data_IF_946794630309
#
_entry.id   IF_946794630309
#
_cell.length_a   1.000
_cell.length_b   1.000
_cell.length_c   1.000
_cell.angle_alpha   90.00
_cell.angle_beta   90.00
_cell.angle_gamma   90.00
#
_symmetry.space_group_name_H-M   'P 1'
#
loop_
_entity.id
_entity.type
_entity.pdbx_description
1 polymer ?
#
# COMPACT_ATOMS: atom_id res chain seq x y z
N UNK A 1 12.29 9.09 -0.84
CA UNK A 1 11.62 8.48 -0.24
C UNK A 1 10.22 8.97 0.48
N UNK A 2 9.13 8.11 0.72
CA UNK A 2 7.80 8.64 1.14
C UNK A 2 7.16 8.55 2.31
N UNK A 3 7.02 9.19 2.74
CA UNK A 3 6.13 8.84 4.33
C UNK A 3 4.88 8.38 3.94
N UNK A 4 4.92 7.18 4.83
CA UNK A 4 3.17 6.59 4.41
C UNK A 4 2.88 5.62 5.68
N UNK A 5 2.43 6.65 6.69
CA UNK A 5 2.22 6.08 8.06
C UNK A 5 0.40 5.35 8.19
N UNK A 6 0.81 4.64 8.66
CA UNK A 6 -1.00 3.79 9.29
C UNK A 6 -0.43 3.02 10.23
N UNK A 7 0.17 1.46 8.96
CA UNK A 7 0.48 0.31 9.40
C UNK A 7 1.24 0.48 10.63
N UNK A 8 2.22 1.47 10.56
CA UNK A 8 2.95 1.91 11.80
C UNK A 8 3.47 3.47 11.65
N UNK A 9 3.74 4.22 12.46
CA UNK A 9 3.85 5.49 12.75
C UNK A 9 4.98 6.08 11.96
N UNK A 10 6.29 5.49 11.65
CA UNK A 10 7.15 5.46 10.55
C UNK A 10 7.16 4.88 9.30
N UNK A 11 6.14 4.30 8.85
CA UNK A 11 5.81 3.19 7.21
C UNK A 11 6.33 4.30 6.67
N UNK A 12 6.86 3.45 5.67
CA UNK A 12 7.86 4.36 4.38
C UNK A 12 7.72 3.39 3.42
N UNK A 13 7.39 4.21 1.88
CA UNK A 13 7.79 3.54 0.99
C UNK A 13 9.30 4.05 0.28
N UNK A 14 9.72 3.85 -0.61
CA UNK A 14 11.35 4.20 -1.32
C UNK A 14 11.05 3.81 -3.14
N UNK A 15 10.86 5.00 -3.76
CA UNK A 15 10.85 5.02 -5.40
C UNK A 15 12.10 5.50 -5.85
N UNK A 16 12.31 4.36 -6.92
CA UNK A 16 13.60 5.25 -7.95
C UNK A 16 13.13 5.21 -9.11
N UNK A 17 13.95 5.74 -10.52
CA UNK A 17 14.25 5.61 -11.34
C UNK A 17 15.33 4.41 -11.91
N UNK A 18 14.77 3.31 -12.71
CA UNK A 18 15.41 2.34 -13.17
C UNK A 18 15.65 2.45 -15.02
N UNK A 19 16.82 2.41 -15.24
CA UNK A 19 16.80 2.37 -17.31
C UNK A 19 17.16 0.88 -17.25
N UNK A 20 16.14 0.44 -18.20
CA UNK A 20 16.56 -1.01 -18.47
C UNK A 20 16.06 -0.81 -20.13
N UNK A 21 17.18 -1.55 -21.12
CA UNK A 21 17.01 -1.80 -22.71
C UNK A 21 16.74 -0.46 -23.17
N UNK A 22 17.12 0.59 -22.51
CA UNK A 22 16.92 2.35 -23.26
C UNK A 22 15.08 2.71 -22.68
N UNK A 23 14.54 2.22 -22.18
CA UNK A 23 13.11 2.81 -21.45
C UNK A 23 13.15 2.97 -19.53
N UNK A 24 13.40 4.13 -19.56
CA UNK A 24 12.91 4.39 -18.04
C UNK A 24 11.64 4.16 -17.28
N UNK A 25 11.85 3.30 -16.29
CA UNK A 25 10.73 2.83 -15.27
C UNK A 25 10.41 3.71 -14.00
N UNK A 26 9.65 4.10 -13.22
CA UNK A 26 9.21 4.77 -12.09
C UNK A 26 8.88 3.46 -11.34
N UNK A 27 9.95 2.99 -10.42
CA UNK A 27 9.84 1.66 -9.26
C UNK A 27 9.41 2.31 -8.64
N UNK A 28 8.80 1.83 -7.67
CA UNK A 28 8.23 1.54 -6.14
C UNK A 28 8.29 0.14 -5.08
N UNK A 29 9.08 0.61 -4.38
CA UNK A 29 9.13 -0.75 -2.88
C UNK A 29 8.44 -0.04 -1.84
N UNK A 30 6.49 -0.87 -2.40
CA UNK A 30 5.58 -0.34 -1.33
C UNK A 30 5.57 -0.77 -0.03
N UNK A 31 5.65 0.21 0.73
CA UNK A 31 4.65 -0.62 2.14
C UNK A 31 3.58 0.06 1.71
N UNK A 32 2.43 -0.95 1.95
CA UNK A 32 1.35 -0.95 1.86
C UNK A 32 0.41 -0.53 3.48
N UNK A 33 -1.11 0.06 3.16
CA UNK A 33 -1.72 0.14 4.12
C UNK A 33 -2.35 -0.36 5.16
N UNK A 34 -2.10 -2.16 4.92
CA UNK A 34 -2.61 -3.06 5.62
C UNK A 34 -2.66 -2.37 7.09
N UNK A 35 -3.97 -2.99 7.63
CA UNK A 35 -4.33 -3.03 9.01
C UNK A 35 -4.58 -4.24 9.86
N UNK A 36 -3.54 -4.26 10.41
CA UNK A 36 -3.60 -5.62 11.26
C UNK A 36 -4.73 -5.57 12.30
N UNK A 37 -4.95 -6.88 12.69
CA UNK A 37 -5.81 -7.58 14.20
C UNK A 37 -5.52 -7.03 15.09
N UNK A 38 -6.84 -5.84 15.49
CA UNK A 38 -6.47 -5.35 16.94
C UNK A 38 -6.00 -3.79 17.04
N UNK A 39 -5.96 -2.90 15.36
CA UNK A 39 -5.49 -1.84 15.48
C UNK A 39 -7.12 -1.34 15.32
N UNK A 40 -6.91 -0.15 16.00
CA UNK A 40 -8.38 0.91 16.10
C UNK A 40 -8.07 2.01 15.84
N UNK A 41 -8.60 2.35 14.84
CA UNK A 41 -8.47 4.10 14.28
C UNK A 41 -9.43 5.20 14.75
N UNK A 42 -10.59 5.63 15.57
CA UNK A 42 -11.45 5.93 16.48
C UNK A 42 -11.56 6.06 17.72
N UNK A 43 -12.14 4.63 18.49
CA UNK A 43 -12.11 4.19 19.77
C UNK A 43 -10.85 3.67 20.52
N UNK A 44 -10.87 4.44 21.36
CA UNK A 44 -9.40 3.82 21.96
C UNK A 44 -8.06 3.57 20.88
N UNK A 45 -8.06 5.04 19.95
CA UNK A 45 -7.36 4.47 18.81
C UNK A 45 -5.52 4.08 19.07
N UNK A 46 -5.12 3.58 18.26
CA UNK A 46 -3.81 2.80 18.77
C UNK A 46 -2.59 3.25 19.17
N UNK A 47 -2.91 4.67 18.02
CA UNK A 47 -2.11 6.21 18.31
C UNK A 47 -2.60 7.17 18.01
N UNK A 48 -2.65 8.26 18.42
CA UNK A 48 -2.97 9.37 18.09
C UNK A 48 -2.63 10.04 16.76
N UNK A 49 -3.78 9.88 15.78
CA UNK A 49 -3.81 10.37 13.60
C UNK A 49 -3.75 9.36 13.48
N UNK A 50 -3.73 7.91 14.22
CA UNK A 50 -3.69 6.56 12.97
C UNK A 50 -4.84 6.68 11.45
N UNK A 51 -5.94 7.09 12.05
CA UNK A 51 -6.40 6.84 11.33
C UNK A 51 -6.56 7.83 10.14
N UNK A 52 -5.99 9.34 10.29
CA UNK A 52 -5.86 10.29 9.40
C UNK A 52 -4.41 9.61 8.34
N UNK A 53 -3.73 9.23 9.31
CA UNK A 53 -2.26 8.29 8.65
C UNK A 53 -2.44 7.86 7.41
N UNK A 54 -4.13 6.36 8.08
CA UNK A 54 -4.29 5.43 6.91
C UNK A 54 -4.70 6.12 5.68
N UNK A 55 -5.77 7.51 6.03
CA UNK A 55 -6.55 8.11 5.05
C UNK A 55 -5.51 8.47 4.08
N UNK A 56 -3.90 9.68 4.74
CA UNK A 56 -3.22 10.18 3.97
C UNK A 56 -2.50 9.34 3.03
N UNK A 57 -1.96 8.38 3.94
CA UNK A 57 -1.02 7.30 2.73
C UNK A 57 -1.76 6.71 1.80
N UNK A 58 -3.28 6.15 1.55
CA UNK A 58 -4.16 6.68 0.30
C UNK A 58 -4.20 7.07 -0.38
N UNK A 59 -4.33 8.13 -0.32
CA UNK A 59 -4.66 9.70 -1.09
C UNK A 59 -2.80 9.78 -1.85
N UNK A 60 -2.20 9.74 -0.80
CA UNK A 60 -0.61 9.57 -1.75
C UNK A 60 -0.31 8.93 -2.67
N UNK A 61 -0.18 7.40 -1.87
CA UNK A 61 0.14 6.41 -3.32
C UNK A 61 -0.51 6.38 -4.10
N UNK A 62 -1.99 6.78 -4.16
CA UNK A 62 -2.60 6.88 -5.26
C UNK A 62 -2.62 8.08 -6.24
N UNK A 63 -1.93 8.70 -6.36
CA UNK A 63 -1.12 10.21 -6.80
C UNK A 63 -0.19 9.87 -7.16
N UNK A 64 1.22 8.83 -7.00
CA UNK A 64 2.39 8.47 -7.61
C UNK A 64 2.06 7.84 -8.76
N UNK A 65 3.04 8.33 -9.86
CA UNK A 65 3.51 7.79 -11.30
C UNK A 65 4.15 6.41 -10.56
N UNK A 66 3.36 5.45 -11.13
CA UNK A 66 4.43 3.90 -10.37
C UNK A 66 4.18 2.87 -12.08
N UNK A 67 4.96 2.38 -12.68
CA UNK A 67 5.61 1.25 -13.49
C UNK A 67 5.50 0.19 -13.19
N UNK A 68 6.46 0.38 -11.81
CA UNK A 68 6.81 -1.15 -11.53
C UNK A 68 6.74 -1.20 -9.99
N UNK A 69 6.15 -2.35 -9.22
CA UNK A 69 6.33 -2.03 -7.73
C UNK A 69 6.08 -3.40 -7.45
N UNK A 70 6.98 -3.72 -6.11
CA UNK A 70 7.07 -4.79 -5.08
C UNK A 70 6.35 -3.95 -3.85
N UNK A 71 6.50 -5.06 -2.86
CA UNK A 71 6.00 -4.90 -2.13
C UNK A 71 6.86 -5.33 -0.47
N UNK A 72 6.80 -5.29 1.01
CA UNK A 72 7.12 -5.75 1.89
C UNK A 72 6.53 -7.60 1.92
N UNK A 73 5.74 -8.12 1.45
CA UNK A 73 5.50 -9.00 1.17
C UNK A 73 4.98 -9.38 0.25
N UNK A 74 5.18 -10.82 -0.42
CA UNK A 74 5.04 -11.19 -2.00
C UNK A 74 3.35 -11.34 -2.13
N UNK A 75 2.82 -11.85 -1.43
CA UNK A 75 1.41 -11.88 -1.57
C UNK A 75 0.68 -10.61 -2.10
N UNK A 76 1.51 -9.44 -1.75
CA UNK A 76 1.02 -7.85 -1.53
C UNK A 76 0.90 -8.01 -3.54
N UNK A 77 1.48 -8.04 -4.17
CA UNK A 77 1.93 -7.93 -5.30
C UNK A 77 1.69 -8.55 -6.50
N UNK A 78 1.11 -9.50 -5.97
CA UNK A 78 0.79 -10.80 -6.69
C UNK A 78 1.85 -11.66 -6.99
N UNK A 79 3.38 -11.75 -6.72
CA UNK A 79 4.65 -12.41 -7.03
C UNK A 79 4.28 -13.92 -7.40
N UNK A 80 3.46 -14.76 -7.21
CA UNK A 80 2.82 -16.11 -7.21
C UNK A 80 2.87 -16.31 -8.90
N UNK A 81 2.03 -15.45 -9.40
CA UNK A 81 1.34 -15.38 -10.44
C UNK A 81 2.27 -14.53 -11.82
N UNK A 82 2.73 -13.61 -10.98
CA UNK A 82 3.58 -12.81 -11.90
C UNK A 82 4.91 -13.16 -11.96
N UNK A 83 5.47 -14.66 -11.20
CA UNK A 83 6.83 -15.02 -11.22
C UNK A 83 7.08 -16.33 -11.43
N UNK A 84 7.66 -16.99 -12.08
CA UNK A 84 8.19 -18.45 -12.00
C UNK A 84 9.39 -19.06 -11.76
N UNK A 85 10.06 -20.12 -11.23
CA UNK A 85 11.61 -20.28 -10.83
C UNK A 85 12.17 -20.37 -12.34
N UNK A 86 12.88 -19.82 -12.60
CA UNK A 86 14.50 -20.04 -13.21
C UNK A 86 13.53 -19.40 -14.60
N UNK A 87 12.35 -18.62 -14.40
CA UNK A 87 12.20 -17.85 -15.59
C UNK A 87 13.20 -16.70 -16.07
N UNK A 88 13.45 -16.02 -17.25
CA UNK A 88 14.14 -15.22 -17.68
C UNK A 88 14.04 -13.74 -17.62
N UNK A 89 15.13 -13.34 -17.06
CA UNK A 89 14.74 -11.86 -16.61
C UNK A 89 13.51 -10.97 -17.92
N UNK A 90 12.75 -10.15 -17.40
CA UNK A 90 11.69 -9.10 -18.21
C UNK A 90 11.68 -7.86 -17.03
N UNK A 91 11.75 -6.87 -17.22
CA UNK A 91 11.38 -5.97 -16.26
C UNK A 91 9.69 -5.77 -16.83
N UNK A 92 9.02 -6.44 -17.56
CA UNK A 92 8.07 -6.13 -17.74
C UNK A 92 7.32 -7.46 -16.57
N UNK A 93 7.73 -8.11 -15.93
CA UNK A 93 7.51 -8.85 -14.99
C UNK A 93 6.50 -8.28 -13.87
N UNK A 94 6.76 -7.29 -13.00
CA UNK A 94 6.58 -6.53 -11.95
C UNK A 94 5.71 -5.39 -12.38
N UNK A 95 5.95 -5.18 -14.15
CA UNK A 95 4.89 -4.05 -14.88
C UNK A 95 3.34 -3.65 -14.25
N UNK A 96 2.68 -3.32 -13.66
CA UNK A 96 1.48 -3.41 -13.16
C UNK A 96 0.97 -2.49 -12.80
N UNK A 97 1.00 -0.97 -13.17
CA UNK A 97 0.40 0.07 -12.50
C UNK A 97 -1.32 0.11 -12.08
N UNK A 98 -1.74 -1.02 -12.32
CA UNK A 98 -3.36 -1.03 -12.50
C UNK A 98 -3.77 -1.60 -11.44
N UNK A 99 -3.00 -3.01 -11.16
CA UNK A 99 -2.97 -3.92 -10.19
C UNK A 99 -2.08 -2.90 -8.59
N UNK A 100 -1.11 -2.09 -8.87
CA UNK A 100 -0.72 -1.09 -7.75
C UNK A 100 -2.16 -0.56 -7.33
N UNK A 101 -3.53 -0.02 -8.29
CA UNK A 101 -4.27 0.79 -7.59
C UNK A 101 -4.96 0.16 -6.91
N UNK A 102 -5.65 -1.19 -7.81
CA UNK A 102 -6.79 -1.80 -7.24
C UNK A 102 -6.16 -2.44 -5.55
N UNK A 103 -4.71 -2.56 -5.35
CA UNK A 103 -4.22 -2.79 -4.35
C UNK A 103 -4.36 -1.87 -3.19
N UNK A 104 -4.48 -0.61 -3.13
CA UNK A 104 -4.53 0.38 -2.67
C UNK A 104 -5.75 0.58 -2.36
N UNK A 105 -6.99 0.42 -3.52
CA UNK A 105 -8.67 0.70 -3.14
C UNK A 105 -8.92 -0.64 -2.28
N UNK A 106 -8.87 -2.10 -3.10
CA UNK A 106 -9.16 -2.54 -1.31
C UNK A 106 -8.82 -2.52 -0.02
N UNK A 107 -7.72 -2.23 -0.25
CA UNK A 107 -7.35 -1.98 1.77
C UNK A 107 -7.83 -0.50 1.90
N UNK A 108 -8.03 1.05 1.38
CA UNK A 108 -9.22 1.92 1.84
C UNK A 108 -10.24 1.20 1.49
N UNK A 109 -10.93 0.65 0.95
CA UNK A 109 -11.96 0.16 1.35
C UNK A 109 -12.54 -0.65 2.51
N UNK A 110 -11.00 -1.34 2.80
CA UNK A 110 -11.20 -2.51 4.70
C UNK A 110 -11.03 -0.92 5.44
N UNK A 111 -10.14 0.19 5.38
CA UNK A 111 -10.32 0.97 6.10
C UNK A 111 -11.56 1.69 6.67
N UNK A 112 -11.95 2.12 5.41
CA UNK A 112 -13.30 2.82 5.94
C UNK A 112 -14.44 1.95 6.69
N UNK A 113 -14.35 0.87 5.92
CA UNK A 113 -15.53 -0.49 7.05
C UNK A 113 -15.23 -0.37 8.08
N UNK A 114 -13.45 -0.48 8.49
CA UNK A 114 -13.52 -0.37 10.46
C UNK A 114 -13.55 1.16 10.51
N UNK A 115 -13.57 2.00 10.05
CA UNK A 115 -13.66 3.38 10.78
C UNK A 115 -15.40 3.41 10.85
N UNK A 116 -16.24 3.10 9.46
CA UNK A 116 -17.83 2.88 10.42
C UNK A 116 -18.27 2.17 11.42
N UNK A 117 -17.37 0.89 11.40
CA UNK A 117 -17.85 0.20 12.05
C UNK A 117 -17.19 0.94 14.01
N UNK A 118 -16.14 1.79 13.61
CA UNK A 118 -16.05 2.03 15.14
C UNK A 118 -16.43 3.18 15.83
N UNK A 119 -17.39 4.05 14.70
CA UNK A 119 -17.75 5.40 14.85
C UNK A 119 -19.21 4.79 15.44
N UNK A 120 -19.83 3.53 14.76
CA UNK A 120 -20.94 3.09 15.25
C UNK A 120 -21.28 2.96 16.95
N UNK A 121 -20.32 2.05 17.14
CA UNK A 121 -19.77 1.30 18.45
C UNK A 121 -19.73 2.73 19.28
N UNK A 122 -18.69 3.70 19.26
CA UNK A 122 -18.64 5.62 19.89
C UNK A 122 -20.00 5.99 20.11
N UNK A 123 -21.06 5.76 18.97
CA UNK A 123 -22.56 6.50 19.34
C UNK A 123 -23.20 5.54 19.76
N UNK A 124 -22.94 4.42 19.88
CA UNK A 124 -23.43 3.74 20.89
C UNK A 124 -23.50 3.41 22.46
N UNK A 125 -22.06 4.28 22.86
CA UNK A 125 -22.02 4.31 24.17
C UNK A 125 -22.34 5.99 24.82
#
# INVERSE_FOLDING_TARGET
VHYHPGHTEGSSSYSMQVEESGKVYDVLIANMGTINPGKKMIVDPTYEGVSEDFAFTYKDQKMMSVDIWVAAHKSQYGFYDKYQPNQAYDPETFFDPDGYLDAIEALEIVYIKQVNAELKQKNDQ
#
